data_IF_639940925094
#
_entry.id   IF_639940925094
#
_cell.length_a   1.000
_cell.length_b   1.000
_cell.length_c   1.000
_cell.angle_alpha   90.00
_cell.angle_beta   90.00
_cell.angle_gamma   90.00
#
_symmetry.space_group_name_H-M   'P 1'
#
loop_
_entity.id
_entity.type
_entity.pdbx_description
1 polymer ?
#
# COMPACT_ATOMS: atom_id res chain seq x y z
N UNK A 1 5.16 11.41 25.57
CA UNK A 1 5.64 10.87 24.59
C UNK A 1 5.26 9.53 24.65
N UNK A 2 4.32 8.84 24.45
CA UNK A 2 3.73 7.44 24.67
C UNK A 2 5.18 6.90 23.39
N UNK A 3 5.80 6.17 23.89
CA UNK A 3 7.03 5.26 23.29
C UNK A 3 6.47 4.06 23.13
N UNK A 4 6.38 4.34 21.28
CA UNK A 4 5.51 2.71 21.02
C UNK A 4 6.54 1.52 21.32
N UNK A 5 6.60 0.90 21.56
CA UNK A 5 7.50 -0.57 21.74
C UNK A 5 7.16 -1.38 20.77
N UNK A 6 7.99 -1.82 19.80
CA UNK A 6 7.75 -3.20 18.64
C UNK A 6 8.65 -3.84 19.26
N UNK A 7 8.46 -5.18 18.71
CA UNK A 7 9.21 -6.08 19.43
C UNK A 7 10.37 -6.74 18.44
N UNK A 8 9.83 -6.26 16.89
CA UNK A 8 10.98 -6.55 15.68
C UNK A 8 10.85 -5.38 14.80
N UNK A 9 11.75 -5.13 13.70
CA UNK A 9 11.73 -4.41 12.96
C UNK A 9 10.41 -4.54 11.55
N UNK A 10 10.05 -5.81 11.30
CA UNK A 10 8.99 -6.13 10.74
C UNK A 10 7.34 -5.68 11.42
N UNK A 11 7.27 -5.80 12.76
CA UNK A 11 6.55 -5.06 13.24
C UNK A 11 5.98 -3.23 13.36
N UNK A 12 7.57 -2.76 13.17
CA UNK A 12 7.39 -1.26 13.13
C UNK A 12 6.61 -0.95 11.84
N UNK A 13 7.20 -2.07 10.15
CA UNK A 13 6.98 -1.83 9.65
C UNK A 13 5.14 -2.04 9.06
N UNK A 14 4.50 -2.56 9.50
CA UNK A 14 3.26 -3.24 9.45
C UNK A 14 2.54 -1.73 10.18
N UNK A 15 3.19 -1.48 11.55
CA UNK A 15 2.13 -0.61 11.88
C UNK A 15 2.04 0.78 10.53
N UNK A 16 2.94 1.19 9.89
CA UNK A 16 2.67 1.90 8.56
C UNK A 16 1.92 1.55 7.24
N UNK A 17 2.61 0.17 7.15
CA UNK A 17 2.41 -0.26 5.91
C UNK A 17 0.99 -1.11 6.10
N UNK A 18 0.58 -1.30 7.03
CA UNK A 18 -0.51 -1.94 7.60
C UNK A 18 -1.90 -2.12 6.78
N UNK A 19 -2.49 -3.11 6.36
CA UNK A 19 -3.21 -3.64 5.31
C UNK A 19 -3.14 -3.96 3.83
N UNK A 20 -4.20 -3.72 3.10
CA UNK A 20 -4.09 -4.28 1.88
C UNK A 20 -3.41 -3.30 0.67
N UNK A 21 -3.73 -2.11 0.99
CA UNK A 21 -3.78 -1.02 -0.08
C UNK A 21 -2.36 -0.01 -0.28
N UNK A 22 -1.82 0.42 1.21
CA UNK A 22 -0.73 1.28 1.55
C UNK A 22 0.48 0.77 0.49
N UNK A 23 0.65 -0.48 0.51
CA UNK A 23 1.81 -1.39 -0.30
C UNK A 23 1.74 -1.03 -1.88
N UNK A 24 0.24 -1.49 -2.21
CA UNK A 24 0.54 -1.02 -3.32
C UNK A 24 0.56 0.34 -4.39
N UNK A 25 0.09 1.43 -2.82
CA UNK A 25 0.60 2.72 -3.11
C UNK A 25 1.82 3.20 -3.40
N UNK A 26 2.40 2.60 -2.20
CA UNK A 26 4.02 3.05 -2.02
C UNK A 26 4.31 2.19 -3.49
N UNK A 27 3.97 1.36 -3.51
CA UNK A 27 4.99 0.34 -4.76
C UNK A 27 4.80 1.53 -6.23
N UNK A 28 3.30 1.70 -6.36
CA UNK A 28 3.40 2.82 -8.00
C UNK A 28 3.98 4.00 -7.99
N UNK A 29 3.84 4.68 -6.68
CA UNK A 29 4.71 5.89 -6.27
C UNK A 29 6.13 6.14 -6.54
N UNK A 30 6.61 4.57 -6.47
CA UNK A 30 7.99 4.43 -6.70
C UNK A 30 8.25 5.08 -8.26
N UNK A 31 7.56 4.62 -9.10
CA UNK A 31 7.80 4.83 -10.54
C UNK A 31 7.63 6.31 -10.68
N UNK A 32 6.93 7.31 -9.92
CA UNK A 32 7.44 8.83 -9.85
C UNK A 32 5.87 9.44 -9.36
N UNK A 33 5.78 10.44 -9.40
CA UNK A 33 4.17 11.08 -8.57
C UNK A 33 3.10 10.76 -9.81
N UNK A 34 1.93 10.40 -9.14
CA UNK A 34 0.49 10.58 -9.31
C UNK A 34 -0.56 11.53 -8.93
N UNK A 35 -1.47 11.35 -10.02
CA UNK A 35 -3.04 11.76 -9.33
C UNK A 35 -3.78 11.12 -8.68
N UNK A 36 -4.34 11.11 -7.95
CA UNK A 36 -5.70 10.38 -7.17
C UNK A 36 -6.56 9.54 -8.67
N UNK A 37 -6.79 9.97 -9.15
CA UNK A 37 -7.28 9.05 -10.60
C UNK A 37 -6.15 8.12 -10.86
N UNK A 38 -4.99 8.52 -11.09
CA UNK A 38 -4.33 7.44 -11.66
C UNK A 38 -4.06 6.23 -10.95
N UNK A 39 -3.82 6.70 -9.41
CA UNK A 39 -3.87 5.67 -8.21
C UNK A 39 -4.95 5.32 -7.78
N UNK A 40 -6.14 5.34 -8.55
CA UNK A 40 -7.43 4.93 -8.45
C UNK A 40 -7.03 3.28 -9.45
N UNK A 41 -6.79 3.70 -10.78
CA UNK A 41 -7.05 3.04 -11.42
C UNK A 41 -5.51 1.44 -11.58
N UNK A 42 -4.55 2.29 -10.98
CA UNK A 42 -3.73 1.37 -10.55
C UNK A 42 -3.71 0.48 -9.43
N UNK A 43 -4.60 0.70 -8.46
CA UNK A 43 -4.38 0.39 -7.29
C UNK A 43 -5.77 -0.41 -7.19
N UNK A 44 -6.24 -1.29 -8.44
CA UNK A 44 -7.61 -2.14 -8.67
C UNK A 44 -8.19 -2.62 -7.36
N UNK A 45 -9.53 -2.48 -7.23
CA UNK A 45 -10.40 -2.99 -6.34
C UNK A 45 -10.53 -2.06 -4.55
N UNK A 46 -9.63 -0.94 -4.87
CA UNK A 46 -9.59 0.09 -3.90
C UNK A 46 -10.76 1.16 -3.76
N UNK A 47 -11.77 0.92 -3.08
CA UNK A 47 -13.10 2.49 -3.07
C UNK A 47 -11.94 4.03 -3.18
N UNK A 48 -12.62 4.65 -3.59
CA UNK A 48 -12.32 5.92 -3.64
C UNK A 48 -12.10 6.49 -2.33
N UNK A 49 -12.82 6.52 -1.48
CA UNK A 49 -13.22 6.97 -0.13
C UNK A 49 -11.78 6.27 1.07
N UNK A 50 -11.73 4.79 0.38
CA UNK A 50 -10.63 4.11 1.04
C UNK A 50 -9.46 4.86 0.94
N UNK A 51 -9.17 4.61 -0.62
CA UNK A 51 -8.16 5.24 -1.61
C UNK A 51 -7.26 6.67 -1.05
N UNK A 52 -8.52 7.74 -0.66
CA UNK A 52 -8.39 8.78 0.20
C UNK A 52 -8.01 9.05 1.47
N UNK A 53 -8.52 7.86 1.59
CA UNK A 53 -8.30 7.54 3.60
C UNK A 53 -6.34 7.01 3.77
N UNK A 54 -6.15 6.45 2.93
CA UNK A 54 -4.92 5.80 2.86
C UNK A 54 -3.61 7.05 2.05
N UNK A 55 -4.33 7.58 1.42
CA UNK A 55 -3.35 9.06 0.68
C UNK A 55 -3.12 9.82 1.95
N UNK A 56 -4.09 10.01 2.86
CA UNK A 56 -4.20 10.91 4.26
C UNK A 56 -3.18 10.14 4.82
N UNK A 57 -3.71 8.93 5.66
CA UNK A 57 -2.17 8.72 6.21
C UNK A 57 -1.27 8.65 6.09
N UNK A 58 -1.00 8.44 4.71
CA UNK A 58 0.68 8.09 4.66
C UNK A 58 1.01 9.50 4.25
N UNK A 59 0.58 10.61 3.95
CA UNK A 59 1.02 11.92 4.07
C UNK A 59 1.27 12.26 5.58
N UNK A 60 -0.02 12.17 6.38
CA UNK A 60 0.49 12.11 7.75
C UNK A 60 1.87 11.67 8.55
N UNK A 61 2.08 10.13 7.94
CA UNK A 61 3.39 9.41 8.37
C UNK A 61 3.85 9.97 7.80
N UNK A 62 4.11 10.78 6.93
CA UNK A 62 5.88 11.60 6.24
C UNK A 62 6.21 10.20 5.34
N UNK A 63 5.31 9.56 4.75
CA UNK A 63 5.84 8.73 3.65
C UNK A 63 5.81 8.99 2.26
N UNK A 64 4.71 10.14 2.01
CA UNK A 64 4.45 10.40 1.04
C UNK A 64 4.08 11.88 1.05
N UNK A 65 4.03 13.18 0.45
CA UNK A 65 4.06 14.29 0.24
C UNK A 65 3.18 14.69 -1.46
N UNK A 66 1.88 15.18 -0.41
CA UNK A 66 1.05 16.13 -1.28
C UNK A 66 1.30 17.20 -1.59
N UNK A 67 1.38 17.41 -3.37
CA UNK A 67 1.52 18.92 -4.07
C UNK A 67 0.54 19.25 -4.71
N UNK A 68 0.46 20.54 -4.09
CA UNK A 68 -1.26 21.28 -4.94
C UNK A 68 -0.45 22.08 -6.21
N UNK A 69 -0.64 21.85 -7.32
CA UNK A 69 -0.20 22.35 -8.58
C UNK A 69 -1.16 23.47 -8.88
N UNK A 70 -2.42 23.99 -7.90
CA UNK A 70 -2.53 25.20 -7.93
C UNK A 70 -2.77 26.11 -9.50
N UNK A 71 -2.72 25.66 -10.93
CA UNK A 71 -2.75 25.71 -12.28
C UNK A 71 -4.21 25.63 -12.54
N UNK A 72 -4.46 25.95 -14.00
CA UNK A 72 -5.49 25.41 -14.38
C UNK A 72 -5.11 24.59 -15.58
N UNK A 73 -6.04 22.97 -15.34
CA UNK A 73 -6.91 23.06 -14.53
C UNK A 73 -6.26 22.30 -12.87
N UNK A 74 -6.78 22.62 -12.00
CA UNK A 74 -6.18 22.64 -10.91
C UNK A 74 -6.32 21.38 -10.02
N UNK A 75 -4.91 20.61 -9.88
CA UNK A 75 -4.92 19.28 -9.41
C UNK A 75 -3.75 19.08 -8.14
N UNK A 76 -3.85 17.85 -7.63
CA UNK A 76 -3.11 17.39 -6.32
C UNK A 76 -2.10 16.25 -7.08
N UNK A 77 -1.28 15.99 -6.80
CA UNK A 77 -0.06 14.95 -7.25
C UNK A 77 0.41 14.62 -5.78
N UNK A 78 0.91 12.75 -5.48
CA UNK A 78 1.06 12.64 -4.36
C UNK A 78 2.80 11.78 -5.32
N UNK A 79 3.70 12.14 -4.37
CA UNK A 79 5.43 11.63 -4.94
C UNK A 79 5.49 10.67 -3.13
N UNK A 80 6.48 9.87 -3.21
CA UNK A 80 7.39 9.31 -2.11
C UNK A 80 8.25 10.77 -1.44
N UNK A 81 8.46 10.35 0.11
CA UNK A 81 9.44 11.15 0.19
C UNK A 81 10.43 10.34 0.11
N UNK A 82 11.53 10.84 0.62
CA UNK A 82 13.14 10.13 0.95
C UNK A 82 12.67 9.09 1.75
N UNK A 83 12.30 9.08 2.54
CA UNK A 83 11.83 7.94 3.63
C UNK A 83 10.76 6.76 2.60
N UNK A 84 9.92 7.46 2.35
CA UNK A 84 8.67 6.41 1.42
C UNK A 84 9.77 6.13 0.35
N UNK A 85 10.54 6.49 -0.54
CA UNK A 85 11.70 5.84 -0.99
C UNK A 85 12.45 4.79 -0.89
N UNK A 86 12.93 5.09 0.77
CA UNK A 86 13.98 3.96 0.80
C UNK A 86 12.92 3.03 1.41
N UNK A 87 11.84 3.08 1.90
CA UNK A 87 10.79 1.52 2.38
C UNK A 87 10.13 1.22 1.00
N UNK A 88 10.69 2.18 -0.41
CA UNK A 88 9.56 1.60 -1.38
C UNK A 88 10.93 0.14 -1.79
N UNK A 89 11.97 0.37 -1.54
CA UNK A 89 13.27 -0.19 -1.96
C UNK A 89 12.78 -1.90 -1.20
N UNK A 90 12.68 -1.67 0.13
CA UNK A 90 12.35 -2.80 0.62
C UNK A 90 10.98 -3.61 -0.04
N UNK A 91 9.91 -3.36 -0.59
CA UNK A 91 9.12 -3.88 -0.86
C UNK A 91 9.67 -4.42 -2.57
N UNK A 92 10.61 -4.16 -3.05
CA UNK A 92 11.01 -5.03 -4.38
C UNK A 92 11.29 -6.20 -4.14
N UNK A 93 12.18 -6.46 -3.33
CA UNK A 93 12.37 -8.30 -2.90
C UNK A 93 11.34 -8.74 -2.60
N UNK A 94 10.33 -7.96 -1.78
CA UNK A 94 8.93 -8.96 -1.30
C UNK A 94 8.33 -9.05 -2.82
N UNK A 95 8.05 -7.98 -3.40
CA UNK A 95 7.64 -8.44 -4.45
C UNK A 95 8.32 -9.54 -5.74
N UNK A 96 9.44 -9.40 -5.77
CA UNK A 96 10.22 -10.47 -6.57
C UNK A 96 10.32 -11.94 -5.79
N UNK A 97 10.16 -11.89 -4.75
CA UNK A 97 9.54 -13.57 -4.06
C UNK A 97 8.04 -13.46 -4.47
N UNK A 98 7.52 -12.74 -4.47
CA UNK A 98 5.68 -13.04 -4.84
C UNK A 98 5.66 -13.62 -5.75
N UNK A 99 6.63 -12.95 -7.26
CA UNK A 99 6.11 -13.37 -8.61
C UNK A 99 6.71 -14.78 -8.10
N UNK A 100 8.10 -14.73 -8.00
CA UNK A 100 8.33 -16.26 -8.12
C UNK A 100 7.96 -17.37 -7.42
N UNK A 101 6.37 -17.21 -6.84
CA UNK A 101 6.03 -17.95 -5.56
C UNK A 101 4.38 -17.94 -5.99
N UNK A 102 4.16 -17.33 -7.03
CA UNK A 102 3.00 -16.81 -7.45
C UNK A 102 1.75 -18.35 -7.77
N UNK A 103 2.23 -18.97 -7.78
CA UNK A 103 1.28 -20.08 -8.28
C UNK A 103 0.67 -20.81 -6.84
N UNK A 104 2.13 -21.40 -5.85
CA UNK A 104 1.88 -21.82 -4.15
C UNK A 104 0.94 -20.19 -3.76
N UNK A 105 1.12 -19.19 -4.14
CA UNK A 105 0.66 -18.24 -3.34
C UNK A 105 -0.91 -18.14 -3.76
N UNK A 106 -1.32 -18.38 -5.00
CA UNK A 106 -3.01 -19.12 -5.78
C UNK A 106 -3.23 -19.86 -5.01
N UNK A 107 -2.62 -21.71 -4.58
CA UNK A 107 -2.94 -22.44 -4.76
C UNK A 107 -3.28 -22.09 -3.04
N UNK A 108 -2.34 -21.66 -2.10
CA UNK A 108 -2.89 -21.29 -0.64
C UNK A 108 -4.26 -20.76 -0.63
N UNK A 109 -4.13 -19.49 -1.21
CA UNK A 109 -5.45 -18.53 -1.25
C UNK A 109 -6.71 -19.40 -1.66
N UNK A 110 -6.51 -20.08 -2.64
CA UNK A 110 -7.66 -21.59 -3.11
C UNK A 110 -8.03 -22.12 -1.92
N UNK A 111 -7.34 -22.83 -1.27
CA UNK A 111 -7.54 -23.33 -0.19
C UNK A 111 -8.33 -22.87 0.95
N UNK A 112 -8.09 -21.82 1.73
CA UNK A 112 -8.44 -20.74 2.53
C UNK A 112 -9.60 -20.29 2.15
N UNK A 113 -9.82 -20.17 0.92
CA UNK A 113 -11.67 -20.01 0.51
C UNK A 113 -12.59 -21.30 0.56
N UNK A 114 -11.80 -22.15 0.55
CA UNK A 114 -12.44 -23.36 0.25
C UNK A 114 -12.41 -23.78 1.45
N UNK A 115 -11.46 -23.61 2.56
CA UNK A 115 -12.17 -24.25 3.94
C UNK A 115 -13.21 -23.45 4.47
N UNK A 116 -13.12 -21.88 4.64
CA UNK A 116 -14.17 -21.14 4.81
C UNK A 116 -15.45 -21.06 4.40
N UNK A 117 -15.42 -22.02 3.49
CA UNK A 117 -16.99 -22.20 2.90
C UNK A 117 -17.44 -23.65 3.16
N UNK A 118 -16.70 -24.15 3.68
CA UNK A 118 -16.82 -25.79 4.48
C UNK A 118 -17.52 -25.68 5.66
N UNK A 119 -16.66 -24.96 6.27
CA UNK A 119 -17.40 -24.38 7.87
C UNK A 119 -18.55 -23.63 7.85
N UNK A 120 -19.17 -22.86 7.14
CA UNK A 120 -20.05 -22.08 6.77
C UNK A 120 -21.49 -22.84 6.56
N UNK A 121 -21.86 -24.15 7.12
CA UNK A 121 -22.99 -24.84 6.68
C UNK A 121 -23.57 -25.71 7.98
N UNK A 122 -23.88 -25.04 8.65
CA UNK A 122 -25.71 -24.98 9.55
C UNK A 122 -26.34 -23.60 9.39
#
# INVERSE_FOLDING_TARGET
MTTTNFRCGLEAVLAILGGKWKPLIIYHLASGPKRTGQLRRLVTNVSEKMLIQHLKELTDDGVIRRIDFQKIPPHVEYELTDFGRSLALTLAPMCDWGTHHDGQIAAIVRNRTSAAKVDGRA
#
